data_IF_056263786079
#
_entry.id   IF_056263786079
#
_cell.length_a   1.000
_cell.length_b   1.000
_cell.length_c   1.000
_cell.angle_alpha   90.00
_cell.angle_beta   90.00
_cell.angle_gamma   90.00
#
_symmetry.space_group_name_H-M   'P 1'
#
loop_
_entity.id
_entity.type
_entity.pdbx_description
1 polymer ?
#
# COMPACT_ATOMS: atom_id res chain seq x y z
N UNK A 1 2.07 -17.23 21.30
CA UNK A 1 2.49 -16.46 20.18
C UNK A 1 1.40 -16.87 19.62
N UNK A 2 0.54 -16.14 18.95
CA UNK A 2 -0.45 -16.25 18.37
C UNK A 2 0.09 -15.80 16.77
N UNK A 3 0.16 -17.63 16.38
CA UNK A 3 0.68 -17.61 14.67
C UNK A 3 -0.50 -16.88 13.93
N UNK A 4 -0.18 -15.26 13.76
CA UNK A 4 -1.36 -14.71 12.66
C UNK A 4 -0.49 -15.15 11.69
N UNK A 5 -1.36 -15.94 11.03
CA UNK A 5 -1.24 -16.07 9.08
C UNK A 5 -0.62 -15.03 8.33
N UNK A 6 -1.49 -13.82 8.59
CA UNK A 6 -0.86 -12.63 7.98
C UNK A 6 0.54 -12.11 8.47
N UNK A 7 1.34 -12.59 9.19
CA UNK A 7 2.52 -12.20 9.22
C UNK A 7 3.84 -12.68 9.19
N UNK A 8 3.32 -14.03 9.04
CA UNK A 8 4.15 -15.16 8.09
C UNK A 8 4.23 -14.63 7.01
N UNK A 9 3.77 -14.64 6.25
CA UNK A 9 3.79 -14.68 5.06
C UNK A 9 4.53 -12.72 4.55
N UNK A 10 5.17 -12.52 3.54
CA UNK A 10 5.42 -11.33 3.09
C UNK A 10 4.70 -10.86 1.65
N UNK A 11 4.38 -11.97 1.12
CA UNK A 11 3.51 -11.47 -0.15
C UNK A 11 1.59 -11.54 0.21
N UNK A 12 1.10 -10.95 0.18
CA UNK A 12 -0.33 -10.68 0.38
C UNK A 12 -0.45 -11.60 -1.16
N UNK A 13 -2.04 -12.51 -1.09
CA UNK A 13 -2.10 -13.49 -2.38
C UNK A 13 -2.57 -12.31 -3.15
N UNK A 14 -3.49 -11.19 -2.82
CA UNK A 14 -3.73 -9.96 -3.68
C UNK A 14 -2.39 -9.31 -5.00
N UNK A 15 -1.19 -9.61 -3.85
CA UNK A 15 -0.37 -8.77 -4.53
C UNK A 15 0.87 -9.91 -5.17
N UNK A 16 0.37 -10.90 -5.65
CA UNK A 16 0.42 -12.34 -6.53
C UNK A 16 0.12 -12.09 -8.10
N UNK A 17 -0.95 -11.28 -7.81
CA UNK A 17 -2.11 -11.08 -8.97
C UNK A 17 -1.28 -10.24 -10.04
N UNK A 18 -1.41 -10.48 -11.51
CA UNK A 18 -0.96 -9.62 -12.72
C UNK A 18 -2.49 -8.84 -12.80
N UNK A 19 -2.33 -7.77 -12.27
CA UNK A 19 -3.32 -6.35 -12.65
C UNK A 19 -3.44 -6.04 -14.30
N UNK A 20 -4.21 -5.53 -14.62
CA UNK A 20 -3.92 -3.98 -16.04
C UNK A 20 -2.31 -3.42 -15.64
N UNK A 21 -2.17 -3.28 -17.07
CA UNK A 21 -0.45 -2.15 -16.10
C UNK A 21 0.28 -2.67 -15.41
N UNK A 22 0.34 -3.94 -15.01
CA UNK A 22 1.16 -4.18 -13.58
C UNK A 22 2.67 -4.14 -13.84
N UNK A 23 3.31 -3.66 -14.60
CA UNK A 23 4.78 -3.47 -15.21
C UNK A 23 5.18 -2.26 -14.74
N UNK A 24 3.81 -1.36 -15.05
CA UNK A 24 4.06 -0.09 -14.18
C UNK A 24 3.42 0.63 -13.13
N UNK A 25 2.38 -0.28 -12.47
CA UNK A 25 1.45 0.12 -11.42
C UNK A 25 1.65 -1.10 -11.14
N UNK A 26 2.07 -1.02 -9.60
CA UNK A 26 2.20 -2.30 -8.45
C UNK A 26 1.13 -2.08 -7.72
N UNK A 27 0.61 -1.63 -7.21
CA UNK A 27 -1.04 -1.55 -7.13
C UNK A 27 -1.76 -0.53 -7.06
N UNK A 28 -3.25 -0.72 -6.32
CA UNK A 28 -4.74 0.04 -6.73
C UNK A 28 -5.37 0.26 -4.92
N UNK A 29 -5.07 1.24 -4.65
CA UNK A 29 -5.70 1.50 -3.19
C UNK A 29 -6.92 2.27 -2.94
N UNK A 30 -8.05 1.70 -2.87
CA UNK A 30 -9.28 2.97 -2.20
C UNK A 30 -9.47 2.80 -0.84
N UNK A 31 -9.52 4.18 -0.25
CA UNK A 31 -9.73 4.16 1.23
C UNK A 31 -11.48 4.73 1.59
N UNK A 32 -11.45 4.31 2.50
CA UNK A 32 -13.35 5.27 2.86
C UNK A 32 -13.19 5.29 4.10
N UNK A 33 -13.38 6.41 4.47
CA UNK A 33 -13.35 6.94 6.29
C UNK A 33 -14.85 6.92 6.60
N UNK A 34 -15.32 6.69 7.74
CA UNK A 34 -16.52 7.02 8.43
C UNK A 34 -16.59 6.93 9.91
N UNK A 35 -17.34 7.91 10.62
CA UNK A 35 -17.30 7.90 11.63
C UNK A 35 -18.96 7.30 12.16
N UNK A 36 -19.38 6.64 13.49
CA UNK A 36 -20.92 6.67 13.80
C UNK A 36 -21.39 7.87 14.50
N UNK A 37 -22.43 8.02 14.09
CA UNK A 37 -23.55 8.67 14.87
C UNK A 37 -23.73 8.42 16.58
N UNK A 38 -23.79 9.73 17.27
CA UNK A 38 -24.00 9.59 18.49
C UNK A 38 -22.97 8.73 19.47
N UNK A 39 -21.33 8.77 18.92
CA UNK A 39 -20.46 8.27 19.46
C UNK A 39 -19.25 9.98 19.31
N UNK A 40 -18.63 9.68 20.44
CA UNK A 40 -17.31 11.01 20.02
C UNK A 40 -16.36 10.34 19.41
N UNK A 41 -15.73 11.03 18.74
CA UNK A 41 -14.66 10.48 17.59
C UNK A 41 -13.25 10.21 18.16
N UNK A 42 -12.77 9.20 17.77
CA UNK A 42 -11.59 8.31 18.18
C UNK A 42 -10.65 9.28 19.43
N UNK A 43 -10.50 10.63 18.92
CA UNK A 43 -9.41 11.47 19.77
C UNK A 43 -9.98 11.56 21.15
N UNK A 44 -11.07 11.76 21.22
CA UNK A 44 -11.77 12.40 22.82
C UNK A 44 -12.67 11.46 23.07
N UNK A 45 -12.95 10.07 22.48
CA UNK A 45 -13.68 8.92 22.87
C UNK A 45 -13.37 8.04 24.11
N UNK A 46 -13.56 7.78 25.58
CA UNK A 46 -13.34 7.12 26.29
C UNK A 46 -13.09 5.58 26.01
N UNK A 47 -12.42 4.85 26.71
CA UNK A 47 -12.41 3.73 27.10
C UNK A 47 -13.95 3.14 26.47
N UNK A 48 -14.39 3.18 27.19
CA UNK A 48 -15.90 2.42 26.92
C UNK A 48 -16.54 2.99 25.98
N UNK A 49 -16.81 4.05 24.96
CA UNK A 49 -17.61 4.38 23.98
C UNK A 49 -16.53 3.40 22.92
N UNK A 50 -15.09 3.65 22.80
CA UNK A 50 -14.09 2.79 21.92
C UNK A 50 -14.55 1.70 21.79
N UNK A 51 -14.88 0.87 23.00
CA UNK A 51 -15.29 -0.47 23.15
C UNK A 51 -16.56 -1.00 22.63
N UNK A 52 -17.44 0.17 22.60
CA UNK A 52 -18.39 0.10 21.96
C UNK A 52 -18.28 0.21 20.40
N UNK A 53 -17.88 0.91 20.14
CA UNK A 53 -17.49 1.10 18.58
C UNK A 53 -17.05 -0.09 17.79
N UNK A 54 -15.95 -0.84 18.93
CA UNK A 54 -15.33 -2.04 18.29
C UNK A 54 -15.86 -3.00 18.18
N UNK A 55 -17.23 -3.04 19.62
CA UNK A 55 -18.04 -3.96 19.56
C UNK A 55 -19.29 -4.05 18.49
N UNK A 56 -19.75 -3.08 18.05
CA UNK A 56 -20.81 -2.77 17.13
C UNK A 56 -20.23 -2.91 15.44
N UNK A 57 -18.87 -2.57 15.58
CA UNK A 57 -18.37 -2.63 13.96
C UNK A 57 -17.93 -4.42 13.56
N UNK A 58 -17.27 -4.72 14.78
CA UNK A 58 -17.10 -6.06 14.49
C UNK A 58 -18.25 -7.34 14.36
N UNK A 59 -19.51 -6.74 15.10
CA UNK A 59 -20.47 -7.51 14.89
C UNK A 59 -20.94 -7.52 13.31
N UNK A 60 -20.82 -6.61 12.43
CA UNK A 60 -21.82 -6.31 11.30
C UNK A 60 -21.12 -7.15 10.33
N UNK A 61 -19.96 -7.76 10.58
CA UNK A 61 -19.56 -8.91 9.87
C UNK A 61 -19.61 -10.12 10.25
N UNK A 62 -20.54 -10.61 10.95
CA UNK A 62 -20.67 -11.96 11.96
C UNK A 62 -21.83 -12.82 11.43
N UNK A 63 -22.84 -11.63 10.91
CA UNK A 63 -23.87 -12.14 10.23
C UNK A 63 -24.52 -11.92 9.08
N UNK A 64 -23.34 -11.74 8.19
CA UNK A 64 -23.57 -11.91 6.78
C UNK A 64 -23.33 -12.72 5.70
N UNK A 65 -24.66 -13.67 5.24
CA UNK A 65 -24.21 -15.01 4.42
C UNK A 65 -23.50 -13.78 2.82
N UNK A 66 -23.83 -12.65 2.80
CA UNK A 66 -23.59 -12.18 1.83
C UNK A 66 -22.40 -11.92 1.58
N UNK A 67 -21.28 -11.67 2.59
CA UNK A 67 -19.82 -11.91 2.99
C UNK A 67 -18.94 -13.11 2.28
N UNK A 68 -19.46 -14.20 2.00
CA UNK A 68 -19.20 -15.47 1.52
C UNK A 68 -18.61 -14.95 -0.11
N UNK A 69 -19.41 -14.42 -0.67
CA UNK A 69 -18.82 -13.77 -2.35
C UNK A 69 -17.70 -12.95 -1.77
N UNK A 70 -17.56 -11.79 -0.82
CA UNK A 70 -16.72 -11.06 -0.43
C UNK A 70 -14.99 -11.59 -0.05
N UNK A 71 -15.10 -12.80 0.78
CA UNK A 71 -14.26 -13.68 0.88
C UNK A 71 -14.51 -14.18 2.66
N UNK A 72 -13.50 -14.46 3.18
CA UNK A 72 -13.40 -14.99 4.67
C UNK A 72 -12.81 -14.17 5.19
N UNK A 73 -13.29 -13.41 6.18
CA UNK A 73 -12.69 -12.48 6.88
C UNK A 73 -12.17 -12.61 8.68
N UNK A 74 -11.58 -12.24 8.91
CA UNK A 74 -10.97 -12.45 10.29
C UNK A 74 -10.59 -11.31 11.06
N UNK A 75 -11.29 -11.10 12.14
CA UNK A 75 -11.08 -9.88 12.85
C UNK A 75 -9.90 -10.12 14.06
N UNK A 76 -8.98 -8.60 14.41
CA UNK A 76 -8.13 -9.27 14.81
C UNK A 76 -8.11 -7.66 15.68
N UNK A 77 -8.23 -8.33 17.04
CA UNK A 77 -7.70 -6.81 18.03
C UNK A 77 -5.95 -7.00 18.18
N UNK A 78 -6.06 -5.51 18.27
CA UNK A 78 -4.15 -5.16 18.06
C UNK A 78 -3.77 -4.93 19.25
N UNK A 79 -4.35 -5.03 20.76
CA UNK A 79 -4.34 -5.30 21.82
C UNK A 79 -3.46 -6.64 22.50
N UNK A 80 -3.64 -7.54 21.85
CA UNK A 80 -3.86 -8.78 21.58
C UNK A 80 -2.61 -8.98 20.81
N UNK A 81 -2.24 -8.41 20.13
CA UNK A 81 -0.75 -8.35 19.06
C UNK A 81 0.04 -8.12 20.20
N UNK A 82 1.12 -8.67 19.63
CA UNK A 82 3.13 -8.41 19.50
C UNK A 82 3.11 -7.33 18.74
N UNK A 83 4.45 -5.95 19.48
CA UNK A 83 4.32 -4.95 18.52
C UNK A 83 5.15 -5.11 17.39
N UNK A 84 6.04 -6.20 17.33
CA UNK A 84 6.78 -6.71 15.85
C UNK A 84 5.52 -7.23 15.02
N UNK A 85 4.27 -7.82 15.16
CA UNK A 85 3.29 -8.30 14.26
C UNK A 85 2.92 -7.24 14.18
N UNK A 86 2.10 -6.31 15.02
CA UNK A 86 1.60 -4.29 14.42
C UNK A 86 3.42 -4.10 13.28
N UNK A 87 4.00 -4.03 13.35
CA UNK A 87 4.52 -3.35 12.89
C UNK A 87 4.87 -4.21 11.38
N UNK A 88 4.70 -5.36 11.09
CA UNK A 88 5.02 -6.54 10.02
C UNK A 88 3.20 -5.87 8.97
N UNK A 89 1.86 -5.92 9.79
CA UNK A 89 1.41 -5.48 9.01
C UNK A 89 1.03 -3.84 8.82
N UNK A 90 1.80 -2.44 9.31
CA UNK A 90 2.00 -2.04 8.80
C UNK A 90 2.86 -1.88 7.41
N UNK A 91 4.13 -2.69 7.39
CA UNK A 91 4.68 -2.54 6.71
C UNK A 91 3.77 -3.75 5.07
N UNK A 92 3.38 -4.72 5.56
CA UNK A 92 2.12 -5.34 4.53
C UNK A 92 1.50 -3.55 4.02
N UNK A 93 1.18 -2.94 4.67
CA UNK A 93 0.51 -1.57 3.97
C UNK A 93 -1.28 -2.34 4.52
N UNK A 94 -1.50 -3.03 5.78
CA UNK A 94 -2.74 -3.71 5.84
C UNK A 94 -3.02 -3.26 6.91
N UNK A 95 -2.61 -2.35 7.82
CA UNK A 95 -3.03 -1.36 8.52
C UNK A 95 -2.31 -0.03 8.41
N UNK A 96 -2.46 1.24 9.40
CA UNK A 96 -1.76 2.30 9.53
C UNK A 96 -0.71 2.21 10.64
N UNK A 97 -0.21 3.32 10.79
CA UNK A 97 0.82 3.75 11.82
C UNK A 97 0.35 4.28 13.01
N UNK A 98 -0.98 5.10 12.98
CA UNK A 98 -1.70 5.42 13.85
C UNK A 98 -2.70 4.06 14.56
N UNK A 99 -3.17 3.74 13.46
CA UNK A 99 -3.67 2.10 14.41
C UNK A 99 -2.99 1.45 15.55
N UNK A 100 -1.76 1.26 14.93
CA UNK A 100 -0.60 0.24 15.27
C UNK A 100 -0.54 0.82 16.94
N UNK A 101 -0.12 2.34 16.85
CA UNK A 101 0.77 2.60 17.98
C UNK A 101 -0.09 3.69 18.44
N UNK A 102 -1.47 4.47 18.25
CA UNK A 102 -2.08 5.53 18.92
C UNK A 102 -3.69 5.53 19.17
N UNK A 103 -4.30 3.50 19.06
CA UNK A 103 -5.91 3.50 18.90
C UNK A 103 -5.54 2.90 20.24
N UNK A 104 -6.97 2.90 21.15
CA UNK A 104 -7.42 2.16 22.10
C UNK A 104 -8.73 1.77 21.17
N UNK A 105 -8.72 0.37 21.75
CA UNK A 105 -9.37 -0.39 21.72
C UNK A 105 -9.27 -0.89 19.85
N UNK A 106 -8.04 -0.62 19.26
CA UNK A 106 -8.29 -0.93 17.90
C UNK A 106 -8.29 -2.60 16.94
N UNK A 107 -8.87 -2.68 16.09
CA UNK A 107 -9.29 -3.78 15.66
C UNK A 107 -8.38 -3.79 14.01
N UNK A 108 -8.19 -4.76 13.63
CA UNK A 108 -8.43 -4.89 11.94
C UNK A 108 -9.27 -5.88 11.50
N UNK A 109 -10.39 -5.56 10.67
CA UNK A 109 -10.96 -6.86 9.91
C UNK A 109 -9.32 -7.30 8.80
N UNK A 110 -9.32 -8.27 8.48
CA UNK A 110 -8.82 -8.67 7.04
C UNK A 110 -9.94 -9.94 6.24
N UNK A 111 -9.65 -9.61 5.07
CA UNK A 111 -9.85 -10.76 4.40
C UNK A 111 -8.80 -12.14 4.17
N UNK A 112 -8.72 -12.99 3.84
CA UNK A 112 -7.85 -14.08 4.03
C UNK A 112 -7.07 -13.91 2.77
N UNK A 113 -7.30 -13.02 1.51
CA UNK A 113 -6.27 -13.15 0.82
C UNK A 113 -5.22 -11.49 0.72
N UNK A 114 -5.44 -10.87 2.13
CA UNK A 114 -5.33 -9.28 2.81
C UNK A 114 -6.20 -8.16 1.50
N UNK A 115 -6.76 -8.47 0.67
CA UNK A 115 -7.29 -7.36 -0.10
C UNK A 115 -8.00 -6.43 -0.02
N UNK A 116 -8.86 -7.39 1.12
CA UNK A 116 -9.50 -6.01 2.21
C UNK A 116 -8.79 -5.98 3.79
N UNK A 117 -8.63 -4.53 4.08
CA UNK A 117 -8.46 -4.11 5.77
C UNK A 117 -9.84 -3.31 5.83
N UNK A 118 -10.45 -3.88 6.74
CA UNK A 118 -11.27 -2.68 8.03
C UNK A 118 -10.46 -2.11 9.16
N UNK A 119 -10.11 -0.82 9.28
CA UNK A 119 -9.37 -0.69 10.55
C UNK A 119 -10.47 0.19 10.98
N UNK A 120 -10.77 -0.49 12.56
CA UNK A 120 -11.51 0.52 13.64
C UNK A 120 -11.11 1.14 14.95
N UNK A 121 -11.21 2.11 15.10
CA UNK A 121 -10.71 3.03 15.89
C UNK A 121 -9.42 3.72 15.77
N UNK A 122 -9.25 3.86 14.42
CA UNK A 122 -7.72 4.61 13.82
C UNK A 122 -7.95 6.06 14.09
N UNK A 123 -8.09 7.25 13.25
CA UNK A 123 -8.28 7.98 13.43
C UNK A 123 -9.72 9.02 13.09
N UNK A 124 -10.36 7.60 12.61
CA UNK A 124 -12.00 7.44 12.48
C UNK A 124 -12.82 6.47 12.81
N UNK A 125 -13.79 5.79 13.53
CA UNK A 125 -14.61 4.96 14.02
C UNK A 125 -14.12 3.80 12.72
N UNK A 126 -14.33 4.18 11.98
CA UNK A 126 -14.25 2.76 10.48
C UNK A 126 -13.47 3.54 9.32
N UNK A 127 -12.65 2.67 9.31
CA UNK A 127 -11.63 2.69 8.01
C UNK A 127 -11.87 1.40 6.85
N UNK A 128 -12.35 1.58 5.65
CA UNK A 128 -12.63 0.58 5.03
C UNK A 128 -11.55 0.62 3.36
N UNK A 129 -10.80 -0.49 3.73
CA UNK A 129 -9.36 -0.30 2.23
C UNK A 129 -9.46 -1.51 1.48
N UNK A 130 -9.60 -0.95 -0.15
CA UNK A 130 -9.33 -2.17 -0.57
C UNK A 130 -8.19 -2.01 -1.40
N UNK A 131 -7.46 -2.69 -1.66
CA UNK A 131 -6.13 -3.34 -2.61
C UNK A 131 -6.44 -4.32 -3.44
N UNK A 132 -5.72 -3.65 -4.82
CA UNK A 132 -6.10 -4.69 -5.84
C UNK A 132 -4.21 -4.47 -6.56
N UNK A 133 -4.17 -5.84 -7.43
CA UNK A 133 -2.48 -5.57 -7.56
C UNK A 133 -2.76 -4.80 -9.09
N UNK A 134 -1.90 -3.75 -9.62
CA UNK A 134 -1.76 -3.12 -10.80
C UNK A 134 -2.92 -1.99 -10.77
N UNK A 135 -3.56 -1.66 -12.06
CA UNK A 135 -4.25 -0.86 -12.43
C UNK A 135 -6.03 -1.14 -12.18
N UNK A 136 -6.39 -1.32 -11.45
CA UNK A 136 -8.00 -1.40 -11.07
C UNK A 136 -8.17 -0.01 -10.05
N UNK A 137 -8.47 0.74 -10.69
CA UNK A 137 -9.28 2.27 -9.36
C UNK A 137 -11.07 1.73 -9.29
N UNK A 138 -11.27 1.34 -10.45
CA UNK A 138 -12.61 1.44 -10.25
C UNK A 138 -13.38 -0.24 -9.70
N UNK A 139 -12.58 -1.08 -9.93
CA UNK A 139 -12.85 -2.63 -9.17
C UNK A 139 -12.81 -2.42 -7.58
N UNK A 140 -11.61 -1.51 -7.45
CA UNK A 140 -11.18 -1.08 -5.91
C UNK A 140 -12.02 -0.44 -5.36
N UNK A 141 -13.03 0.55 -5.85
CA UNK A 141 -13.99 1.42 -5.75
C UNK A 141 -15.37 0.63 -5.33
N UNK A 142 -15.92 -0.04 -7.07
CA UNK A 142 -16.48 -0.53 -6.90
C UNK A 142 -16.93 -1.78 -5.68
N UNK A 143 -15.80 -2.19 -4.84
CA UNK A 143 -15.57 -3.22 -3.75
C UNK A 143 -15.89 -2.34 -2.09
N UNK A 144 -15.01 -1.44 -2.63
CA UNK A 144 -15.32 -0.44 -1.24
C UNK A 144 -15.80 0.08 -1.09
N UNK A 145 -17.06 0.29 -1.96
CA UNK A 145 -18.62 1.06 -1.80
C UNK A 145 -19.64 -0.49 -1.64
N UNK A 146 -19.26 -1.40 -1.81
CA UNK A 146 -20.13 -2.52 -1.56
C UNK A 146 -19.93 -2.87 -0.27
N UNK A 147 -18.99 -2.39 0.33
CA UNK A 147 -18.21 -2.61 1.87
C UNK A 147 -19.36 -1.57 2.76
N UNK A 148 -18.82 -0.34 2.14
CA UNK A 148 -19.42 1.03 2.79
C UNK A 148 -21.27 0.70 3.06
N UNK A 149 -21.33 0.07 2.09
CA UNK A 149 -23.07 -0.44 1.85
C UNK A 149 -23.40 -1.09 3.11
N UNK A 150 -22.43 -2.06 3.40
CA UNK A 150 -23.15 -2.99 3.83
C UNK A 150 -23.20 -2.63 5.46
N UNK A 151 -22.23 -2.09 5.79
CA UNK A 151 -21.74 -1.08 7.45
C UNK A 151 -22.87 -0.07 7.21
N UNK A 152 -23.21 0.50 6.38
CA UNK A 152 -24.41 1.66 6.28
C UNK A 152 -25.49 1.04 6.89
N UNK A 153 -25.90 -0.23 6.38
CA UNK A 153 -27.12 -1.36 6.60
C UNK A 153 -27.19 -1.54 8.11
N UNK A 154 -26.39 -1.36 8.88
CA UNK A 154 -26.21 -2.05 10.62
C UNK A 154 -26.04 -0.84 11.38
N UNK A 155 -25.26 0.04 10.59
CA UNK A 155 -24.72 1.21 11.57
C UNK A 155 -24.97 2.76 11.19
N UNK A 156 -25.47 3.84 11.58
CA UNK A 156 -25.67 4.88 11.37
C UNK A 156 -24.50 5.87 10.99
N UNK A 157 -23.93 6.43 9.82
CA UNK A 157 -22.73 6.98 9.96
C UNK A 157 -23.04 8.53 9.92
N UNK A 158 -22.07 9.67 10.81
CA UNK A 158 -22.16 10.88 11.10
C UNK A 158 -22.26 11.50 9.60
N UNK A 159 -22.83 12.17 9.45
CA UNK A 159 -23.07 12.64 7.96
C UNK A 159 -23.53 14.05 8.19
N UNK A 160 -23.30 15.35 7.37
CA UNK A 160 -24.02 16.36 7.11
C UNK A 160 -24.11 16.87 5.72
N UNK A 161 -25.69 17.32 5.81
CA UNK A 161 -25.87 17.37 4.21
C UNK A 161 -24.83 18.46 3.56
N UNK A 162 -24.30 19.30 4.37
CA UNK A 162 -22.84 20.37 3.65
C UNK A 162 -21.85 19.97 3.47
N UNK A 163 -21.23 19.17 4.31
CA UNK A 163 -20.25 18.69 4.55
C UNK A 163 -19.60 17.30 4.37
N UNK A 164 -20.74 16.50 4.10
CA UNK A 164 -20.48 15.15 3.63
C UNK A 164 -20.45 14.13 5.18
N UNK A 165 -19.42 13.04 4.85
CA UNK A 165 -19.35 12.44 6.07
C UNK A 165 -18.13 13.00 7.13
N UNK A 166 -18.76 13.48 8.33
CA UNK A 166 -18.06 13.78 9.63
C UNK A 166 -17.01 13.19 9.68
N UNK A 167 -15.47 13.82 10.02
CA UNK A 167 -14.17 12.71 10.40
C UNK A 167 -13.38 13.89 10.90
N UNK A 168 -12.34 13.46 11.71
CA UNK A 168 -11.30 14.31 12.53
C UNK A 168 -10.32 15.10 11.83
N UNK A 169 -10.19 14.12 10.70
CA UNK A 169 -8.76 14.62 9.71
C UNK A 169 -9.33 15.18 8.43
N UNK A 170 -9.26 16.51 8.41
CA UNK A 170 -9.08 17.61 7.59
C UNK A 170 -8.79 17.56 5.98
N UNK A 171 -8.09 16.09 5.98
CA UNK A 171 -8.27 15.74 4.54
C UNK A 171 -9.22 14.64 3.97
N UNK A 172 -10.43 14.16 4.81
CA UNK A 172 -11.19 13.57 4.49
C UNK A 172 -12.41 13.83 4.59
N UNK A 173 -12.71 15.19 4.78
CA UNK A 173 -13.92 16.10 4.74
C UNK A 173 -14.73 15.96 3.31
N UNK A 174 -16.03 15.58 3.62
CA UNK A 174 -16.74 15.52 2.58
C UNK A 174 -17.14 13.64 2.20
N UNK A 175 -16.34 13.08 1.21
CA UNK A 175 -16.33 12.18 0.54
C UNK A 175 -15.85 10.88 1.62
N UNK A 176 -15.10 11.42 2.34
CA UNK A 176 -14.27 10.29 2.85
C UNK A 176 -13.36 9.39 2.70
N UNK A 177 -13.15 9.66 1.18
CA UNK A 177 -12.62 9.12 -0.10
C UNK A 177 -11.55 9.25 -0.11
N UNK A 178 -10.11 8.36 -0.20
CA UNK A 178 -8.83 8.71 -0.78
C UNK A 178 -8.38 7.00 -1.47
N UNK A 179 -8.56 7.29 -3.35
CA UNK A 179 -7.99 6.23 -3.85
C UNK A 179 -6.36 6.70 -4.25
N UNK A 180 -5.83 5.91 -4.61
CA UNK A 180 -4.37 6.15 -4.55
C UNK A 180 -3.96 4.87 -5.63
N UNK A 181 -3.19 5.19 -6.29
CA UNK A 181 -2.19 3.87 -7.36
C UNK A 181 -0.94 4.58 -7.28
N UNK A 182 -0.07 3.05 -6.71
CA UNK A 182 1.40 3.09 -6.69
C UNK A 182 2.04 2.88 -8.18
N UNK A 183 2.55 3.43 -8.78
CA UNK A 183 3.75 3.55 -9.84
C UNK A 183 5.09 3.50 -9.91
N UNK A 184 5.67 2.00 -10.34
CA UNK A 184 6.88 2.64 -10.35
C UNK A 184 7.52 3.20 -11.87
N UNK A 185 8.27 4.75 -11.52
CA UNK A 185 8.16 5.21 -12.31
C UNK A 185 9.76 5.46 -12.64
N UNK A 186 10.86 4.43 -12.94
CA UNK A 186 12.28 4.85 -13.06
C UNK A 186 12.39 5.56 -14.07
N UNK A 187 12.08 5.42 -15.76
CA UNK A 187 12.37 6.02 -17.01
C UNK A 187 12.26 7.60 -16.91
N UNK A 188 11.28 7.80 -15.89
CA UNK A 188 11.00 9.29 -15.66
C UNK A 188 11.75 9.65 -14.71
N UNK A 189 12.21 9.28 -14.17
CA UNK A 189 13.49 9.58 -13.31
C UNK A 189 14.53 9.60 -13.68
N UNK A 190 15.49 8.66 -14.45
CA UNK A 190 16.32 8.66 -15.09
C UNK A 190 15.97 9.49 -16.22
N UNK A 191 15.08 9.81 -17.33
CA UNK A 191 15.20 11.16 -18.03
C UNK A 191 15.15 12.41 -17.55
N UNK A 192 14.76 12.48 -16.09
CA UNK A 192 14.57 14.01 -15.69
C UNK A 192 12.97 14.52 -15.57
N UNK A 193 12.33 13.83 -16.24
CA UNK A 193 10.87 14.08 -16.49
C UNK A 193 10.25 14.43 -15.03
N UNK A 194 10.31 13.67 -14.20
CA UNK A 194 9.53 13.54 -13.46
C UNK A 194 9.23 14.45 -12.92
N UNK A 195 9.78 15.82 -12.20
CA UNK A 195 9.68 16.91 -11.54
C UNK A 195 8.21 17.74 -12.41
N UNK A 196 7.89 17.53 -13.71
CA UNK A 196 7.55 17.87 -14.33
C UNK A 196 5.85 17.18 -14.55
N UNK A 197 6.12 16.08 -14.59
CA UNK A 197 4.56 15.20 -14.15
C UNK A 197 4.20 15.42 -12.58
N UNK A 198 5.36 15.87 -11.90
CA UNK A 198 4.71 15.99 -10.19
C UNK A 198 4.15 17.16 -10.22
N UNK A 199 4.77 18.17 -11.18
CA UNK A 199 4.10 19.61 -11.23
C UNK A 199 2.54 19.17 -11.57
N UNK A 200 2.52 18.96 -13.15
CA UNK A 200 1.05 18.68 -13.34
C UNK A 200 -0.03 18.17 -12.78
N UNK A 201 0.56 17.02 -12.17
CA UNK A 201 -0.38 16.35 -10.91
C UNK A 201 -1.26 17.27 -10.04
N UNK A 202 -0.23 17.84 -9.56
CA UNK A 202 -0.24 19.09 -8.43
C UNK A 202 -1.41 19.88 -8.66
N UNK A 203 -1.93 20.50 -10.18
CA UNK A 203 -2.43 21.18 -10.69
C UNK A 203 -3.88 20.68 -10.92
N UNK A 204 -3.97 19.52 -11.05
CA UNK A 204 -5.18 18.93 -11.13
C UNK A 204 -5.55 18.49 -10.21
N UNK A 205 -5.59 18.40 -9.06
CA UNK A 205 -5.87 18.30 -7.41
C UNK A 205 -5.68 16.40 -7.19
N UNK A 206 -4.52 16.51 -7.45
CA UNK A 206 -3.54 14.81 -7.63
C UNK A 206 -2.70 15.09 -6.39
N UNK A 207 -2.23 14.28 -5.45
CA UNK A 207 -0.85 14.56 -4.24
C UNK A 207 -0.31 13.65 -4.97
N UNK A 208 1.31 13.79 -5.00
CA UNK A 208 2.45 12.98 -5.53
C UNK A 208 3.07 12.84 -4.10
N UNK A 209 3.30 11.60 -3.72
CA UNK A 209 4.30 10.78 -2.84
C UNK A 209 5.49 10.04 -2.94
N UNK A 210 6.50 9.75 -2.46
CA UNK A 210 7.60 8.65 -2.33
C UNK A 210 6.86 7.69 -1.66
N UNK A 211 7.10 6.18 -1.64
CA UNK A 211 6.60 5.25 -0.70
C UNK A 211 7.46 5.11 0.47
N UNK A 212 8.59 4.88 0.09
CA UNK A 212 9.40 4.97 0.95
C UNK A 212 10.68 6.03 0.89
N UNK A 213 11.17 6.66 1.92
CA UNK A 213 11.91 7.83 2.38
C UNK A 213 11.09 8.75 3.74
N UNK A 214 12.22 9.73 3.93
CA UNK A 214 11.70 10.67 4.64
C UNK A 214 11.29 11.47 3.66
N UNK A 215 9.73 12.74 3.81
CA UNK A 215 9.65 13.50 3.38
C UNK A 215 8.52 12.84 1.70
N UNK A 216 9.67 13.98 0.34
CA UNK A 216 9.43 13.62 -1.38
C UNK A 216 10.49 13.06 -1.27
N UNK A 217 10.88 12.07 -1.05
CA UNK A 217 12.21 11.06 -1.61
C UNK A 217 11.49 9.44 -2.00
N UNK A 218 11.71 9.88 -3.22
CA UNK A 218 10.83 7.94 -3.81
C UNK A 218 12.06 7.20 -3.69
N UNK A 219 12.65 6.41 -2.77
CA UNK A 219 13.72 5.53 -2.77
C UNK A 219 12.75 4.69 -4.02
N UNK A 220 13.22 3.76 -4.76
CA UNK A 220 13.20 2.68 -5.33
C UNK A 220 12.65 3.74 -6.43
N UNK A 221 12.10 4.32 -7.11
CA UNK A 221 10.92 5.23 -7.92
C UNK A 221 10.04 4.75 -7.80
N UNK A 222 9.38 4.30 -6.53
CA UNK A 222 7.71 3.99 -6.26
C UNK A 222 7.68 5.31 -5.70
N UNK A 223 6.43 6.00 -6.55
CA UNK A 223 5.65 7.17 -6.15
C UNK A 223 3.90 6.64 -5.93
N UNK A 224 3.20 7.12 -5.02
CA UNK A 224 1.72 7.16 -4.99
C UNK A 224 1.41 8.38 -5.33
N UNK A 225 0.23 8.31 -6.02
CA UNK A 225 -0.78 9.37 -6.81
C UNK A 225 -1.90 9.23 -6.04
N UNK A 226 -2.28 9.58 -5.42
CA UNK A 226 -3.51 9.58 -4.53
C UNK A 226 -4.80 11.43 -4.71
N UNK A 227 -6.04 10.90 -4.99
CA UNK A 227 -6.57 12.51 -4.85
C UNK A 227 -6.17 13.33 -3.10
N UNK A 228 -6.29 14.93 -3.37
CA UNK A 228 -5.99 15.64 -2.61
C UNK A 228 -8.02 15.97 -2.66
N UNK A 229 -8.39 16.27 -3.12
CA UNK A 229 -9.69 16.98 -2.97
C UNK A 229 -10.88 15.86 -2.86
N UNK A 230 -11.42 16.09 -1.77
CA UNK A 230 -12.45 15.17 -1.12
C UNK A 230 -13.90 15.77 -1.04
N UNK A 231 -13.65 17.23 -0.67
CA UNK A 231 -15.20 17.98 -0.78
C UNK A 231 -15.09 18.92 -2.25
N UNK A 232 -16.72 18.56 -2.00
CA UNK A 232 -17.48 19.54 -3.44
C UNK A 232 -17.19 18.77 -4.09
N UNK A 233 -16.89 17.36 -4.95
CA UNK A 233 -16.70 16.50 -6.05
C UNK A 233 -17.21 14.86 -5.18
N UNK A 234 -18.27 14.30 -6.14
CA UNK A 234 -18.51 13.52 -6.22
C UNK A 234 -17.69 12.52 -6.11
N UNK A 235 -17.78 10.98 -5.26
CA UNK A 235 -16.85 10.13 -5.13
C UNK A 235 -16.32 9.32 -6.74
N UNK A 236 -17.67 9.17 -7.57
CA UNK A 236 -17.27 8.94 -9.38
C UNK A 236 -16.37 9.75 -9.95
N UNK A 237 -16.46 11.16 -9.67
CA UNK A 237 -15.46 12.01 -10.02
C UNK A 237 -14.18 12.29 -9.72
N UNK A 238 -13.71 11.96 -8.36
CA UNK A 238 -12.15 11.84 -7.95
C UNK A 238 -11.96 10.40 -8.46
N UNK A 239 -12.63 9.33 -8.40
CA UNK A 239 -12.10 8.06 -9.05
C UNK A 239 -11.54 8.66 -10.51
N UNK A 240 -12.27 8.84 -11.46
CA UNK A 240 -12.43 9.61 -12.85
C UNK A 240 -11.31 9.68 -13.13
N UNK A 241 -10.94 11.19 -12.49
CA UNK A 241 -10.12 11.84 -12.71
C UNK A 241 -8.09 11.45 -12.25
N UNK A 242 -8.62 10.28 -10.96
CA UNK A 242 -7.42 10.11 -10.56
C UNK A 242 -7.15 8.65 -11.51
N UNK A 243 -8.03 8.07 -12.32
CA UNK A 243 -7.52 7.11 -12.85
C UNK A 243 -7.38 7.91 -14.46
N UNK A 244 -7.72 8.45 -14.83
CA UNK A 244 -7.51 9.24 -16.15
C UNK A 244 -5.78 10.04 -16.19
N UNK A 245 -5.88 10.44 -15.08
CA UNK A 245 -4.18 11.15 -14.80
C UNK A 245 -3.47 10.17 -14.79
N UNK A 246 -3.20 8.82 -14.04
CA UNK A 246 -2.72 7.33 -14.05
C UNK A 246 -2.68 7.20 -15.31
N UNK A 247 -3.43 7.09 -16.23
CA UNK A 247 -3.48 6.22 -17.36
C UNK A 247 -1.93 6.86 -18.53
N UNK A 248 -2.33 8.52 -18.19
CA UNK A 248 -1.71 9.41 -18.85
C UNK A 248 -0.05 9.29 -18.38
N UNK A 249 -0.02 8.99 -16.85
CA UNK A 249 1.74 8.72 -16.19
C UNK A 249 1.77 7.63 -16.13
N UNK A 250 0.87 6.35 -16.82
CA UNK A 250 1.66 5.33 -17.72
C UNK A 250 1.85 5.40 -19.03
N UNK A 251 1.54 6.37 -19.76
CA UNK A 251 1.41 6.22 -21.28
C UNK A 251 3.29 7.34 -21.04
N UNK A 252 3.55 7.98 -20.38
CA UNK A 252 4.50 8.77 -20.16
C UNK A 252 5.77 7.75 -19.99
N UNK A 253 5.80 6.99 -18.59
CA UNK A 253 6.60 6.44 -18.44
C UNK A 253 7.18 5.41 -19.90
N UNK A 254 6.06 4.25 -20.10
CA UNK A 254 6.30 3.77 -21.35
C UNK A 254 6.96 4.61 -22.33
N UNK A 255 6.48 5.61 -23.09
CA UNK A 255 7.65 6.48 -24.13
C UNK A 255 8.76 6.74 -23.45
N UNK A 256 8.75 7.10 -22.29
CA UNK A 256 10.21 7.09 -21.30
C UNK A 256 11.38 5.89 -21.78
N UNK A 257 10.90 4.81 -21.05
CA UNK A 257 11.55 3.50 -21.51
C UNK A 257 11.58 3.27 -22.21
N UNK A 258 10.89 3.22 -23.79
CA UNK A 258 10.97 2.82 -25.41
C UNK A 258 12.47 3.91 -25.75
N UNK A 259 12.02 5.31 -25.23
CA UNK A 259 13.52 6.33 -25.15
C UNK A 259 14.63 5.84 -24.89
N UNK A 260 14.58 5.14 -23.53
CA UNK A 260 15.99 4.60 -23.07
C UNK A 260 16.45 3.60 -23.83
N UNK A 261 15.73 2.80 -24.53
CA UNK A 261 16.10 1.74 -25.00
C UNK A 261 16.64 1.55 -26.45
N UNK A 262 16.20 3.09 -27.25
CA UNK A 262 16.64 3.63 -28.43
C UNK A 262 17.66 4.04 -28.45
N UNK A 263 17.69 5.07 -27.06
CA UNK A 263 19.15 6.00 -26.99
C UNK A 263 20.85 5.31 -26.13
N UNK A 264 19.78 4.55 -25.16
CA UNK A 264 20.90 4.56 -24.30
C UNK A 264 20.93 2.40 -24.05
N UNK A 265 20.63 1.85 -25.22
CA UNK A 265 20.10 0.64 -24.52
C UNK A 265 21.51 -0.27 -23.69
N UNK A 266 22.76 -0.11 -24.06
CA UNK A 266 23.77 -0.71 -23.53
C UNK A 266 23.87 -0.10 -22.19
N UNK A 267 23.90 1.08 -22.12
CA UNK A 267 24.59 2.05 -20.26
C UNK A 267 22.98 0.99 -19.38
N UNK A 268 21.90 1.05 -20.12
CA UNK A 268 20.39 0.90 -18.96
C UNK A 268 21.04 -0.77 -19.00
N UNK A 269 21.09 -1.77 -19.57
CA UNK A 269 21.78 -3.24 -19.55
C UNK A 269 23.03 -2.97 -18.59
N UNK A 270 23.84 -2.40 -18.60
CA UNK A 270 24.89 -2.05 -17.77
C UNK A 270 24.52 -2.25 -16.16
N UNK A 271 23.82 -0.98 -16.36
CA UNK A 271 23.21 -0.65 -14.73
C UNK A 271 22.67 -1.70 -14.39
N UNK A 272 21.31 -2.11 -14.63
CA UNK A 272 20.89 -3.64 -14.57
C UNK A 272 21.38 -4.85 -14.13
N UNK A 273 22.43 -4.96 -14.91
CA UNK A 273 23.19 -5.80 -14.56
C UNK A 273 24.17 -5.98 -13.38
N UNK A 274 24.34 -4.36 -13.58
CA UNK A 274 25.49 -4.08 -12.00
C UNK A 274 24.87 -4.19 -11.03
N UNK A 275 23.56 -3.85 -10.80
CA UNK A 275 22.19 -3.50 -9.76
C UNK A 275 22.02 -5.49 -9.28
N UNK A 276 22.05 -6.30 -10.56
CA UNK A 276 21.91 -7.63 -9.99
C UNK A 276 22.86 -8.13 -9.67
N UNK A 277 24.02 -7.93 -10.01
CA UNK A 277 25.11 -8.49 -9.53
C UNK A 277 25.13 -7.56 -7.93
N UNK A 278 24.98 -7.05 -7.86
CA UNK A 278 25.12 -6.09 -6.34
C UNK A 278 24.86 -6.93 -5.52
N UNK A 279 22.79 -7.46 -5.33
CA UNK A 279 22.23 -7.96 -4.97
C UNK A 279 22.29 -9.62 -4.74
N UNK A 280 23.11 -10.06 -5.80
CA UNK A 280 23.10 -11.29 -5.89
C UNK A 280 24.32 -11.90 -4.98
N UNK A 281 25.38 -10.94 -4.69
CA UNK A 281 26.63 -11.27 -3.96
C UNK A 281 26.99 -9.62 -2.92
N UNK A 282 26.25 -8.60 -2.43
CA UNK A 282 26.78 -7.97 -1.44
C UNK A 282 26.52 -8.33 -0.16
N UNK A 283 27.64 -8.40 0.83
CA UNK A 283 27.68 -8.76 2.28
C UNK A 283 26.62 -7.80 3.21
N UNK A 284 26.48 -6.59 2.99
CA UNK A 284 26.12 -5.74 3.42
C UNK A 284 25.20 -4.66 2.73
N UNK A 285 24.34 -3.86 2.86
CA UNK A 285 23.22 -3.05 2.07
C UNK A 285 21.88 -2.35 3.00
N UNK A 286 22.45 -1.35 2.39
CA UNK A 286 21.35 -0.24 3.70
C UNK A 286 19.63 -0.15 2.66
N UNK A 287 18.82 -0.28 3.53
CA UNK A 287 17.79 -0.27 2.71
C UNK A 287 17.05 0.80 0.98
N UNK A 288 17.87 1.79 1.66
CA UNK A 288 17.77 2.86 0.61
C UNK A 288 18.72 2.43 -0.85
N UNK A 289 20.02 1.54 -0.93
CA UNK A 289 20.38 1.56 -1.72
C UNK A 289 19.57 -0.18 -2.32
N UNK A 290 19.05 -1.02 -1.24
CA UNK A 290 18.46 -2.27 -1.96
C UNK A 290 17.30 -2.05 -2.70
N UNK A 291 16.35 -0.87 -2.26
CA UNK A 291 15.38 -0.66 -3.04
C UNK A 291 15.59 -0.01 -4.26
N UNK A 292 16.54 0.87 -4.45
CA UNK A 292 17.13 1.57 -5.48
C UNK A 292 17.72 0.24 -6.54
N UNK A 293 18.31 -0.77 -5.88
CA UNK A 293 18.68 -1.75 -7.27
C UNK A 293 17.52 -2.64 -7.47
N UNK A 294 16.89 -3.34 -6.58
CA UNK A 294 15.61 -3.42 -6.91
C UNK A 294 14.58 -2.78 -8.07
N UNK A 295 14.74 -1.71 -7.89
CA UNK A 295 14.21 -0.76 -8.92
C UNK A 295 14.94 -1.58 -10.20
N UNK A 296 15.97 -1.19 -10.00
CA UNK A 296 16.77 -0.89 -11.27
C UNK A 296 17.01 -2.89 -12.36
N UNK A 297 16.84 -3.44 -11.46
CA UNK A 297 16.63 -4.81 -11.54
C UNK A 297 14.95 -5.52 -12.17
N UNK A 298 13.83 -4.46 -11.51
CA UNK A 298 12.32 -4.71 -11.92
C UNK A 298 12.33 -3.97 -13.06
N UNK A 299 13.32 -2.78 -13.18
CA UNK A 299 13.19 -2.10 -14.82
C UNK A 299 13.79 -3.26 -15.93
N UNK A 300 14.92 -3.87 -15.44
CA UNK A 300 15.63 -4.55 -15.99
C UNK A 300 14.99 -5.96 -16.89
N UNK A 301 14.03 -6.63 -15.78
CA UNK A 301 13.37 -7.75 -16.00
C UNK A 301 11.38 -7.16 -16.90
N UNK A 302 11.11 -6.08 -16.43
CA UNK A 302 10.10 -5.96 -17.61
C UNK A 302 10.68 -4.85 -19.18
N UNK A 303 11.57 -4.41 -19.33
CA UNK A 303 12.37 -4.70 -20.48
C UNK A 303 12.79 -5.73 -21.62
N UNK A 304 12.90 -6.59 -20.58
CA UNK A 304 13.46 -7.67 -21.08
C UNK A 304 15.16 -7.85 -21.37
N UNK A 305 15.86 -7.04 -20.52
CA UNK A 305 17.44 -7.23 -20.50
C UNK A 305 18.07 -7.99 -19.54
N UNK A 306 17.11 -8.54 -18.53
CA UNK A 306 17.80 -9.58 -17.91
C UNK A 306 16.68 -10.89 -17.69
N UNK A 307 16.94 -11.69 -18.32
CA UNK A 307 16.33 -13.20 -17.64
C UNK A 307 16.69 -13.23 -16.03
N UNK A 308 15.56 -12.84 -15.57
CA UNK A 308 15.71 -12.57 -13.82
C UNK A 308 14.47 -13.21 -12.72
N UNK A 309 14.46 -13.20 -11.81
CA UNK A 309 13.10 -13.30 -11.31
C UNK A 309 12.08 -12.34 -11.69
N UNK A 310 10.61 -12.83 -11.84
CA UNK A 310 9.88 -12.13 -12.16
C UNK A 310 9.32 -10.49 -11.25
N UNK A 311 8.98 -10.04 -11.80
CA UNK A 311 8.67 -8.37 -10.90
C UNK A 311 8.20 -8.64 -9.66
N UNK A 312 7.10 -9.46 -9.69
CA UNK A 312 6.67 -9.78 -8.44
C UNK A 312 7.58 -10.20 -7.38
N UNK A 313 8.76 -10.58 -7.56
CA UNK A 313 9.51 -11.45 -6.45
C UNK A 313 10.70 -9.76 -6.03
N UNK A 314 10.54 -8.37 -7.06
CA UNK A 314 11.03 -7.52 -6.75
C UNK A 314 9.88 -6.50 -5.53
N UNK A 315 8.96 -6.88 -5.95
CA UNK A 315 7.81 -6.44 -4.93
C UNK A 315 7.86 -6.54 -3.20
N UNK A 316 8.17 -8.33 -3.68
CA UNK A 316 7.79 -8.72 -1.79
C UNK A 316 9.53 -8.72 -1.67
N UNK A 317 10.75 -8.75 -2.22
CA UNK A 317 11.62 -7.89 -1.39
C UNK A 317 11.63 -6.42 -1.13
N UNK A 318 11.30 -5.74 -1.65
CA UNK A 318 10.60 -4.71 -0.98
C UNK A 318 10.19 -4.87 0.40
N UNK A 319 8.98 -5.27 1.05
CA UNK A 319 8.47 -5.88 1.79
C UNK A 319 9.39 -6.42 2.96
N UNK A 320 9.81 -7.56 2.51
CA UNK A 320 10.69 -8.56 3.10
C UNK A 320 11.78 -8.02 3.75
N UNK A 321 12.76 -6.79 3.10
CA UNK A 321 13.75 -5.98 3.53
C UNK A 321 13.34 -4.69 4.40
N UNK A 322 11.91 -4.45 4.99
CA UNK A 322 11.94 -3.76 5.79
C UNK A 322 12.23 -4.01 7.29
N UNK A 323 12.51 -3.57 8.20
CA UNK A 323 12.75 -3.14 9.28
C UNK A 323 12.29 -4.74 10.18
N UNK A 324 10.50 -4.61 10.36
CA UNK A 324 9.64 -5.40 10.79
C UNK A 324 10.25 -7.20 10.44
N UNK A 325 10.12 -7.29 8.79
CA UNK A 325 9.66 -8.46 8.19
C UNK A 325 11.17 -9.54 8.50
N UNK A 326 12.33 -8.06 8.91
CA UNK A 326 13.18 -8.71 8.70
C UNK A 326 13.68 -9.15 10.42
N UNK A 327 13.58 -8.22 11.12
CA UNK A 327 13.08 -9.00 12.60
C UNK A 327 12.49 -10.27 13.09
N UNK A 328 11.15 -10.14 12.55
CA UNK A 328 10.25 -11.69 12.49
C UNK A 328 10.81 -12.69 12.18
N UNK A 329 11.58 -12.63 10.78
CA UNK A 329 12.13 -13.82 10.30
C UNK A 329 13.18 -14.01 10.86
N UNK A 330 13.97 -13.35 11.40
CA UNK A 330 15.33 -13.87 11.81
C UNK A 330 15.22 -14.09 13.06
N UNK A 331 14.14 -13.82 13.98
CA UNK A 331 14.34 -13.99 15.37
C UNK A 331 14.68 -12.96 16.45
N UNK A 332 15.48 -12.30 15.86
CA UNK A 332 16.29 -10.85 16.70
C UNK A 332 15.98 -9.82 16.90
N UNK A 333 15.85 -9.40 17.83
CA UNK A 333 16.25 -7.38 17.76
C UNK A 333 17.49 -6.95 17.52
N UNK A 334 16.97 -6.15 16.00
CA UNK A 334 18.59 -5.92 15.51
C UNK A 334 18.44 -4.67 15.54
N UNK A 335 20.61 -3.98 15.66
CA UNK A 335 20.76 -2.78 15.44
C UNK A 335 20.77 -2.35 13.62
N UNK A 336 21.00 -1.36 13.47
CA UNK A 336 21.01 -0.90 11.62
C UNK A 336 21.99 -1.80 11.15
N UNK A 337 23.01 -2.09 11.81
CA UNK A 337 24.21 -2.36 10.97
C UNK A 337 24.14 -4.12 10.43
N UNK A 338 23.16 -4.58 12.00
CA UNK A 338 22.42 -5.96 12.09
C UNK A 338 21.71 -6.10 10.63
N UNK A 339 20.57 -4.99 10.95
CA UNK A 339 19.74 -4.79 9.83
C UNK A 339 20.50 -5.27 8.01
N UNK A 340 21.45 -4.50 8.22
CA UNK A 340 22.11 -4.62 6.41
C UNK A 340 22.58 -5.85 6.03
N UNK A 341 23.13 -6.01 7.15
CA UNK A 341 23.60 -7.79 7.08
C UNK A 341 22.61 -8.89 6.15
N UNK A 342 21.42 -8.83 7.46
CA UNK A 342 20.48 -9.72 7.29
C UNK A 342 19.47 -9.14 6.11
N UNK A 343 19.32 -7.84 5.51
CA UNK A 343 18.95 -7.29 4.18
C UNK A 343 19.19 -8.07 3.13
N UNK A 344 21.07 -7.89 3.22
CA UNK A 344 22.14 -8.47 1.95
C UNK A 344 21.32 -10.06 2.02
N UNK A 345 21.70 -10.75 3.21
CA UNK A 345 21.51 -12.04 3.33
C UNK A 345 20.38 -12.89 2.47
N UNK A 346 19.45 -11.82 3.08
CA UNK A 346 17.85 -12.23 2.44
C UNK A 346 17.66 -12.15 1.19
N UNK A 347 17.97 -10.80 0.33
CA UNK A 347 18.36 -10.93 -1.09
C UNK A 347 18.94 -11.82 -1.61
N UNK A 348 20.42 -12.12 -1.02
CA UNK A 348 21.18 -13.14 -1.65
C UNK A 348 20.21 -14.46 -1.88
N UNK A 349 19.20 -15.18 -0.98
CA UNK A 349 18.81 -16.24 -0.92
C UNK A 349 17.79 -16.13 -1.75
N UNK A 350 16.79 -15.20 -1.50
CA UNK A 350 15.42 -15.06 -2.35
C UNK A 350 16.23 -15.29 -3.98
N UNK A 351 17.16 -14.71 -4.15
CA UNK A 351 17.63 -14.47 -6.05
C UNK A 351 18.77 -15.75 -6.22
N UNK A 352 19.56 -16.19 -5.66
CA UNK A 352 19.91 -17.11 -5.34
C UNK A 352 19.30 -18.86 -5.40
N UNK A 353 18.54 -19.19 -5.10
CA UNK A 353 17.46 -20.13 -4.61
C UNK A 353 16.55 -20.41 -6.00
N UNK A 354 16.43 -19.24 -7.17
CA UNK A 354 15.80 -19.33 -8.42
C UNK A 354 17.00 -19.53 -9.86
N UNK A 355 18.13 -19.60 -9.26
CA UNK A 355 18.99 -19.95 -10.26
C UNK A 355 19.56 -21.20 -10.72
N UNK A 356 18.34 -22.16 -9.76
CA UNK A 356 18.50 -23.42 -10.02
C UNK A 356 17.86 -24.20 -11.11
#
# INVERSE_FOLDING_TARGET
MSNLRFTEQALSEWMRGNGQDSDIVISTRVRVARNLQHLPFPLLATNQQSAEVLERLTGVLKDQEELKELGSFHTIILDDMEELDKKVLVEKHLISPALANESRNGAVILTEDESVSVMINEEDHLRIQCLYPGFQVREAWDRATALDDLFEDQVDYAFDDKSGYLTSCPTNVGTGLRASVMMHLPALVMTQQINRILSAVSQVGLTVRGMYGEGSEAVGNLFQISNQITLGQTESEIIDNLHSVALQIIEHEKNARERLLSESKLRITDRVMRSYGILSYAAVMESKEAAQRLSDVRLGVDLGLLQGPPSSVMNELNVMTQPGFLQKRFGDLMNPGERDVHRAKLIREILGNRQQ
#
